data_IF_723437994362
#
_entry.id   IF_723437994362
#
_cell.length_a   1.000
_cell.length_b   1.000
_cell.length_c   1.000
_cell.angle_alpha   90.00
_cell.angle_beta   90.00
_cell.angle_gamma   90.00
#
_symmetry.space_group_name_H-M   'P 1'
#
loop_
_entity.id
_entity.type
_entity.pdbx_description
1 polymer ?
#
# COMPACT_ATOMS: atom_id res chain seq x y z
N UNK A 1 -45.56 -38.61 -16.13
CA UNK A 1 -45.61 -37.40 -16.63
C UNK A 1 -45.48 -36.17 -15.84
N UNK A 2 -46.35 -36.25 -14.46
CA UNK A 2 -46.07 -35.08 -13.85
C UNK A 2 -44.86 -34.38 -13.54
N UNK A 3 -44.02 -35.02 -13.23
CA UNK A 3 -42.38 -35.31 -12.87
C UNK A 3 -41.49 -34.42 -13.85
N UNK A 4 -42.02 -34.15 -15.06
CA UNK A 4 -41.14 -33.54 -15.87
C UNK A 4 -41.54 -32.06 -16.65
N UNK A 5 -42.92 -31.82 -15.65
CA UNK A 5 -43.54 -30.45 -15.94
C UNK A 5 -42.66 -29.75 -14.82
N UNK A 6 -42.56 -30.41 -13.80
CA UNK A 6 -41.60 -29.60 -12.17
C UNK A 6 -40.36 -28.95 -12.71
N UNK A 7 -39.43 -29.90 -13.81
CA UNK A 7 -38.14 -29.97 -13.68
C UNK A 7 -37.70 -28.68 -15.39
N UNK A 8 -38.96 -28.66 -15.82
CA UNK A 8 -39.10 -27.51 -17.04
C UNK A 8 -39.39 -26.60 -16.75
N UNK A 9 -40.12 -26.44 -15.80
CA UNK A 9 -40.96 -24.84 -15.05
C UNK A 9 -39.86 -24.13 -14.71
N UNK A 10 -39.20 -25.19 -13.64
CA UNK A 10 -37.50 -24.86 -12.93
C UNK A 10 -36.79 -24.05 -13.75
N UNK A 11 -37.00 -24.46 -15.29
CA UNK A 11 -35.71 -23.87 -16.45
C UNK A 11 -35.87 -22.85 -16.42
N UNK A 12 -37.18 -22.91 -16.96
CA UNK A 12 -37.89 -21.52 -17.71
C UNK A 12 -37.97 -20.48 -16.59
N UNK A 13 -38.26 -20.99 -15.15
CA UNK A 13 -38.67 -19.60 -14.74
C UNK A 13 -36.82 -19.23 -13.84
N UNK A 14 -36.18 -19.94 -14.04
CA UNK A 14 -34.93 -19.73 -14.00
C UNK A 14 -34.22 -18.82 -15.23
N UNK A 15 -34.78 -18.83 -16.35
CA UNK A 15 -34.13 -18.35 -17.27
C UNK A 15 -33.99 -16.33 -17.27
N UNK A 16 -34.82 -15.51 -16.73
CA UNK A 16 -34.98 -14.45 -16.61
C UNK A 16 -34.20 -13.83 -15.22
N UNK A 17 -33.95 -14.44 -13.94
CA UNK A 17 -33.40 -13.98 -13.17
C UNK A 17 -31.31 -14.14 -13.40
N UNK A 18 -31.34 -15.09 -14.25
CA UNK A 18 -29.92 -15.63 -14.24
C UNK A 18 -29.64 -14.10 -15.43
N UNK A 19 -30.73 -14.01 -16.28
CA UNK A 19 -30.19 -12.70 -17.47
C UNK A 19 -30.39 -11.48 -16.92
N UNK A 20 -30.95 -11.24 -15.52
CA UNK A 20 -31.12 -10.00 -15.06
C UNK A 20 -30.20 -10.08 -14.34
N UNK A 21 -29.22 -10.85 -13.44
CA UNK A 21 -27.98 -10.49 -13.12
C UNK A 21 -26.41 -10.67 -13.66
N UNK A 22 -27.17 -11.35 -15.19
CA UNK A 22 -25.98 -10.97 -16.09
C UNK A 22 -25.65 -9.90 -16.49
N UNK A 23 -26.73 -8.57 -16.71
CA UNK A 23 -27.14 -7.57 -17.55
C UNK A 23 -26.95 -7.06 -16.08
N UNK A 24 -27.08 -7.03 -14.87
CA UNK A 24 -26.37 -6.17 -13.82
C UNK A 24 -24.87 -6.39 -13.71
N UNK A 25 -24.58 -7.57 -13.95
CA UNK A 25 -23.08 -7.57 -13.33
C UNK A 25 -22.10 -7.00 -14.97
N UNK A 26 -22.99 -6.72 -16.06
CA UNK A 26 -22.19 -6.48 -16.87
C UNK A 26 -22.10 -5.08 -17.44
N UNK A 27 -23.08 -4.40 -16.24
CA UNK A 27 -22.98 -2.67 -16.42
C UNK A 27 -22.00 -2.26 -15.65
N UNK A 28 -21.47 -1.10 -16.75
CA UNK A 28 -20.64 -0.08 -15.94
C UNK A 28 -20.85 0.21 -15.01
N UNK A 29 -21.66 0.60 -13.71
CA UNK A 29 -22.29 0.99 -12.59
C UNK A 29 -22.73 -0.63 -12.04
N UNK A 30 -22.33 -1.40 -12.13
CA UNK A 30 -22.52 -2.94 -11.58
C UNK A 30 -22.82 -2.70 -9.84
N UNK A 31 -21.46 -2.12 -8.89
CA UNK A 31 -21.52 -2.15 -7.72
C UNK A 31 -22.85 -1.48 -7.04
N UNK A 32 -23.14 -0.42 -7.60
CA UNK A 32 -24.71 0.54 -7.46
C UNK A 32 -25.69 -0.59 -7.60
N UNK A 33 -25.88 -0.94 -8.84
CA UNK A 33 -26.89 -1.53 -8.85
C UNK A 33 -27.14 -3.31 -8.26
N UNK A 34 -25.69 -3.60 -7.86
CA UNK A 34 -26.05 -4.90 -7.26
C UNK A 34 -26.11 -4.32 -5.62
N UNK A 35 -25.69 -3.18 -5.03
CA UNK A 35 -25.98 -3.06 -3.59
C UNK A 35 -27.60 -2.55 -3.74
N UNK A 36 -28.10 -1.98 -4.39
CA UNK A 36 -29.64 -1.67 -4.49
C UNK A 36 -30.85 -2.64 -4.74
N UNK A 37 -29.86 -3.94 -4.81
CA UNK A 37 -30.91 -5.16 -4.96
C UNK A 37 -30.19 -7.02 -4.56
N UNK A 38 -30.34 -6.46 -2.82
CA UNK A 38 -29.84 -7.41 -2.28
C UNK A 38 -30.32 -8.83 -2.13
N UNK A 39 -31.84 -8.81 -1.61
CA UNK A 39 -32.75 -9.40 -2.37
C UNK A 39 -32.84 -10.27 -2.67
N UNK A 40 -32.54 -9.98 -4.77
CA UNK A 40 -32.51 -10.67 -5.54
C UNK A 40 -31.04 -11.77 -5.49
N UNK A 41 -29.96 -11.40 -5.35
CA UNK A 41 -28.91 -12.09 -5.10
C UNK A 41 -29.39 -13.36 -3.99
N UNK A 42 -29.58 -12.82 -2.94
CA UNK A 42 -30.36 -13.75 -1.88
C UNK A 42 -31.09 -15.25 -2.38
N UNK A 43 -32.47 -14.28 -2.96
CA UNK A 43 -32.93 -14.78 -3.35
C UNK A 43 -32.89 -15.75 -4.57
N UNK A 44 -31.82 -15.84 -5.64
CA UNK A 44 -31.04 -16.45 -6.56
C UNK A 44 -30.42 -17.54 -5.73
N UNK A 45 -29.31 -16.91 -5.01
CA UNK A 45 -28.66 -18.07 -3.96
C UNK A 45 -29.16 -18.83 -3.48
N UNK A 46 -30.58 -19.08 -2.91
CA UNK A 46 -31.31 -19.68 -2.21
C UNK A 46 -32.27 -21.01 -3.03
N UNK A 47 -32.20 -20.31 -4.33
CA UNK A 47 -32.61 -21.16 -5.44
C UNK A 47 -31.78 -22.02 -6.33
N UNK A 48 -30.68 -21.40 -6.17
CA UNK A 48 -29.45 -22.15 -7.17
C UNK A 48 -29.26 -23.76 -7.01
N UNK A 49 -29.47 -24.11 -5.72
CA UNK A 49 -29.60 -25.69 -6.08
C UNK A 49 -30.13 -26.66 -6.66
N UNK A 50 -31.84 -26.09 -6.49
CA UNK A 50 -33.11 -26.53 -7.28
C UNK A 50 -32.92 -26.56 -8.96
N UNK A 51 -32.27 -25.94 -9.02
CA UNK A 51 -31.91 -25.08 -10.55
C UNK A 51 -31.17 -26.02 -10.99
N UNK A 52 -29.62 -26.52 -10.42
CA UNK A 52 -28.94 -27.22 -10.57
C UNK A 52 -28.93 -28.56 -10.81
N UNK A 53 -29.69 -29.07 -9.65
CA UNK A 53 -30.64 -30.64 -9.89
C UNK A 53 -30.83 -30.49 -10.84
N UNK A 54 -32.28 -29.48 -11.29
CA UNK A 54 -32.98 -29.56 -12.70
C UNK A 54 -32.39 -29.77 -13.70
N UNK A 55 -31.12 -28.88 -14.22
CA UNK A 55 -30.22 -29.11 -14.93
C UNK A 55 -29.15 -30.85 -15.20
N UNK A 56 -28.82 -30.89 -14.41
CA UNK A 56 -28.26 -32.29 -14.13
C UNK A 56 -29.68 -33.06 -14.45
N UNK A 57 -30.59 -33.39 -13.62
CA UNK A 57 -31.72 -34.04 -13.88
C UNK A 57 -32.12 -34.25 -15.81
N UNK A 58 -32.41 -33.19 -16.28
CA UNK A 58 -32.64 -32.99 -17.64
C UNK A 58 -31.37 -33.58 -18.22
N UNK A 59 -30.42 -33.26 -18.62
CA UNK A 59 -28.88 -34.09 -19.10
C UNK A 59 -29.25 -35.10 -18.89
N UNK A 60 -29.11 -35.66 -17.61
CA UNK A 60 -28.75 -37.11 -17.45
C UNK A 60 -30.14 -37.97 -17.91
N UNK A 61 -31.28 -37.48 -18.25
CA UNK A 61 -32.01 -38.19 -18.78
C UNK A 61 -32.71 -37.90 -20.16
N UNK A 62 -31.77 -37.14 -21.02
CA UNK A 62 -31.50 -36.66 -22.30
C UNK A 62 -30.68 -37.74 -22.92
N UNK A 63 -29.62 -37.81 -21.77
CA UNK A 63 -28.33 -39.03 -22.71
C UNK A 63 -28.89 -40.50 -22.36
N UNK A 64 -29.76 -40.46 -21.36
CA UNK A 64 -30.09 -42.60 -20.76
C UNK A 64 -31.30 -42.19 -22.72
N UNK A 65 -32.72 -41.24 -21.98
CA UNK A 65 -33.20 -41.74 -23.17
C UNK A 65 -33.13 -41.17 -24.77
N UNK A 66 -31.70 -40.53 -25.07
CA UNK A 66 -30.96 -40.00 -26.31
C UNK A 66 -31.94 -39.10 -27.34
N UNK A 67 -32.65 -38.12 -26.36
CA UNK A 67 -33.59 -37.19 -26.74
C UNK A 67 -32.40 -36.13 -27.87
N UNK A 68 -33.62 -36.15 -28.60
CA UNK A 68 -33.49 -35.26 -30.24
C UNK A 68 -32.52 -33.69 -30.05
N UNK A 69 -31.83 -33.51 -30.21
CA UNK A 69 -30.79 -32.44 -29.61
C UNK A 69 -31.76 -30.74 -29.52
N UNK A 70 -32.85 -30.92 -31.11
CA UNK A 70 -33.75 -30.03 -30.63
C UNK A 70 -35.08 -30.16 -29.82
N UNK A 71 -34.93 -30.74 -29.14
CA UNK A 71 -36.14 -30.64 -28.38
C UNK A 71 -35.99 -29.57 -26.81
N UNK A 72 -37.19 -28.87 -27.15
CA UNK A 72 -37.69 -27.46 -26.41
C UNK A 72 -36.59 -27.69 -25.34
N UNK A 73 -37.17 -28.39 -24.10
CA UNK A 73 -36.41 -28.91 -23.03
C UNK A 73 -35.23 -28.84 -23.06
N UNK A 74 -34.66 -29.82 -24.00
CA UNK A 74 -32.91 -29.44 -23.77
C UNK A 74 -32.29 -28.65 -24.43
N UNK A 75 -33.25 -27.63 -25.41
CA UNK A 75 -32.35 -26.43 -25.96
C UNK A 75 -32.41 -25.13 -24.51
N UNK A 76 -33.46 -25.41 -23.34
CA UNK A 76 -33.39 -24.27 -22.89
C UNK A 76 -32.10 -24.78 -21.63
N UNK A 77 -31.95 -26.20 -21.41
CA UNK A 77 -31.75 -26.69 -20.38
C UNK A 77 -29.96 -26.03 -20.54
N UNK A 78 -29.71 -26.45 -22.12
CA UNK A 78 -28.13 -26.04 -22.42
C UNK A 78 -28.07 -24.77 -22.81
N UNK A 79 -29.04 -23.75 -23.14
CA UNK A 79 -29.24 -22.19 -22.76
C UNK A 79 -28.97 -21.88 -21.09
N UNK A 80 -29.55 -21.92 -20.81
CA UNK A 80 -29.10 -21.94 -19.45
C UNK A 80 -27.81 -22.31 -18.26
N UNK A 81 -27.36 -23.35 -18.89
CA UNK A 81 -26.02 -24.04 -18.50
C UNK A 81 -25.18 -22.80 -19.20
N UNK A 82 -25.03 -22.41 -20.28
CA UNK A 82 -24.34 -21.62 -20.87
C UNK A 82 -24.22 -20.38 -20.80
N UNK A 83 -25.61 -19.82 -20.25
CA UNK A 83 -25.59 -18.86 -19.32
C UNK A 83 -25.50 -18.56 -18.05
N UNK A 84 -25.17 -19.85 -17.08
CA UNK A 84 -24.93 -19.73 -15.88
C UNK A 84 -22.94 -19.66 -15.74
N UNK A 85 -22.74 -20.81 -16.62
CA UNK A 85 -21.41 -20.69 -16.90
C UNK A 85 -20.41 -19.02 -17.40
N UNK A 86 -21.46 -18.07 -18.58
CA UNK A 86 -21.23 -16.93 -18.54
C UNK A 86 -21.09 -16.06 -17.56
N UNK A 87 -22.08 -15.99 -16.38
CA UNK A 87 -22.13 -15.63 -15.43
C UNK A 87 -21.76 -15.89 -14.32
N UNK A 88 -20.70 -16.67 -13.92
CA UNK A 88 -20.14 -17.65 -13.36
C UNK A 88 -18.46 -17.01 -13.53
N UNK A 89 -18.20 -16.92 -14.69
CA UNK A 89 -17.11 -16.08 -15.14
C UNK A 89 -16.84 -14.59 -15.12
N UNK A 90 -18.11 -13.81 -15.17
CA UNK A 90 -18.30 -12.82 -15.02
C UNK A 90 -18.67 -12.34 -13.79
N UNK A 91 -19.08 -13.06 -12.85
CA UNK A 91 -19.03 -13.15 -11.20
C UNK A 91 -17.56 -13.27 -10.55
N UNK A 92 -17.08 -13.98 -11.46
CA UNK A 92 -15.51 -14.36 -10.19
C UNK A 92 -14.58 -13.09 -11.31
N UNK A 93 -14.91 -12.45 -12.63
CA UNK A 93 -14.18 -11.34 -12.85
C UNK A 93 -14.54 -9.87 -11.87
N UNK A 94 -15.09 -10.06 -11.95
CA UNK A 94 -15.92 -9.15 -10.53
C UNK A 94 -14.72 -8.54 -9.71
N UNK A 95 -15.38 -9.72 -8.95
CA UNK A 95 -14.68 -10.50 -7.44
C UNK A 95 -13.04 -10.51 -7.62
N UNK A 96 -12.30 -10.62 -9.23
CA UNK A 96 -10.93 -10.19 -8.89
C UNK A 96 -10.61 -8.74 -9.06
N UNK A 97 -11.63 -8.30 -9.50
CA UNK A 97 -11.36 -6.54 -9.11
C UNK A 97 -11.70 -6.29 -7.83
N UNK A 98 -11.94 -6.50 -7.03
CA UNK A 98 -12.26 -6.52 -5.75
C UNK A 98 -11.35 -6.91 -4.34
N UNK A 99 -10.98 -8.18 -4.73
CA UNK A 99 -10.05 -9.47 -3.79
C UNK A 99 -9.48 -10.52 -4.93
N UNK A 100 -8.70 -11.30 -4.02
CA UNK A 100 -8.31 -12.46 -5.48
C UNK A 100 -9.35 -13.53 -5.17
N UNK A 101 -10.02 -14.01 -6.49
CA UNK A 101 -11.10 -15.11 -6.32
C UNK A 101 -10.25 -16.37 -6.34
N UNK A 102 -10.75 -17.11 -5.77
CA UNK A 102 -9.88 -18.30 -5.95
C UNK A 102 -10.58 -19.36 -6.98
N UNK A 103 -9.69 -19.83 -7.90
CA UNK A 103 -10.19 -20.10 -9.11
C UNK A 103 -11.29 -21.67 -9.52
N UNK A 104 -11.68 -21.62 -8.15
CA UNK A 104 -12.74 -23.01 -8.35
C UNK A 104 -13.89 -22.72 -7.80
N UNK A 105 -14.10 -21.05 -7.26
CA UNK A 105 -15.28 -20.46 -6.37
C UNK A 105 -16.64 -20.28 -7.20
N UNK A 106 -17.46 -21.06 -6.88
CA UNK A 106 -18.99 -21.27 -7.63
C UNK A 106 -19.41 -20.08 -7.83
N UNK A 107 -20.36 -20.47 -8.62
CA UNK A 107 -21.70 -19.02 -9.28
C UNK A 107 -21.81 -18.26 -7.59
N UNK A 108 -22.88 -18.84 -6.79
CA UNK A 108 -23.44 -18.86 -5.72
C UNK A 108 -22.40 -18.06 -4.74
N UNK A 109 -21.20 -18.81 -4.42
CA UNK A 109 -20.07 -18.43 -3.24
C UNK A 109 -19.83 -17.08 -3.84
N UNK A 110 -19.67 -16.86 -5.63
CA UNK A 110 -18.74 -15.75 -5.79
C UNK A 110 -19.54 -14.34 -5.50
N UNK A 111 -21.24 -14.36 -5.74
CA UNK A 111 -22.43 -13.76 -5.48
C UNK A 111 -22.41 -13.49 -4.22
N UNK A 112 -22.20 -14.71 -3.23
CA UNK A 112 -21.96 -14.24 -1.86
C UNK A 112 -20.94 -13.48 -1.46
N UNK A 113 -19.64 -13.70 -1.90
CA UNK A 113 -18.53 -12.89 -1.16
C UNK A 113 -18.54 -11.44 -2.04
N UNK A 114 -19.17 -11.26 -3.51
CA UNK A 114 -19.04 -10.20 -3.27
C UNK A 114 -19.96 -9.01 -2.96
N UNK A 115 -21.38 -9.29 -2.69
CA UNK A 115 -22.35 -9.16 -1.58
C UNK A 115 -21.65 -8.22 -0.56
N UNK A 116 -21.17 -9.03 0.61
CA UNK A 116 -20.03 -9.23 1.67
C UNK A 116 -18.95 -8.06 1.57
N UNK A 117 -18.51 -8.04 0.40
CA UNK A 117 -17.28 -7.03 0.41
C UNK A 117 -17.97 -5.40 -0.07
N UNK A 118 -18.81 -5.79 -0.57
CA UNK A 118 -20.18 -4.03 -1.16
C UNK A 118 -20.78 -3.70 -0.18
N UNK A 119 -21.06 -4.43 0.88
CA UNK A 119 -21.83 -4.05 1.84
C UNK A 119 -20.99 -3.45 3.10
N UNK A 120 -19.90 -3.60 2.91
CA UNK A 120 -18.58 -3.12 4.17
C UNK A 120 -17.88 -1.71 3.58
N UNK A 121 -18.76 -0.67 3.38
CA UNK A 121 -17.82 0.69 2.80
C UNK A 121 -16.51 0.82 3.50
N UNK A 122 -15.86 1.45 2.37
CA UNK A 122 -14.40 1.77 2.74
C UNK A 122 -14.71 3.07 3.24
N UNK A 123 -14.38 3.11 4.86
CA UNK A 123 -14.25 4.53 5.68
C UNK A 123 -13.07 5.53 5.31
N UNK A 124 -13.50 6.54 5.33
CA UNK A 124 -12.04 7.44 4.65
C UNK A 124 -11.65 8.07 6.48
N UNK A 125 -12.33 7.69 6.69
CA UNK A 125 -12.26 8.42 8.23
C UNK A 125 -11.36 7.39 8.89
N UNK A 126 -10.57 8.01 10.25
CA UNK A 126 -9.56 6.94 10.87
C UNK A 126 -11.15 6.57 11.73
N UNK A 127 -10.63 5.28 12.48
CA UNK A 127 -11.49 4.72 13.33
C UNK A 127 -11.06 4.80 14.36
N UNK A 128 -11.82 5.09 15.58
CA UNK A 128 -11.10 5.41 17.10
C UNK A 128 -9.64 4.24 17.33
N UNK A 129 -8.84 4.96 17.80
CA UNK A 129 -7.97 3.82 18.00
C UNK A 129 -6.62 3.73 17.01
N UNK A 130 -7.23 4.45 15.10
CA UNK A 130 -6.24 4.35 14.47
C UNK A 130 -5.75 5.36 14.18
N UNK A 131 -4.07 5.28 14.27
CA UNK A 131 -3.10 6.25 13.95
C UNK A 131 -2.84 6.42 12.15
N UNK A 132 -2.02 7.47 12.08
CA UNK A 132 -2.26 7.97 11.03
C UNK A 132 -0.38 8.02 11.37
N UNK A 133 0.13 6.88 10.44
CA UNK A 133 1.52 6.81 10.68
C UNK A 133 2.17 6.98 9.33
N UNK A 134 1.66 7.27 7.61
CA UNK A 134 2.12 7.85 6.76
C UNK A 134 1.16 8.53 6.42
N UNK A 135 0.62 9.81 5.23
CA UNK A 135 0.37 10.33 4.59
C UNK A 135 1.32 10.49 3.54
N UNK A 136 0.73 10.48 1.70
CA UNK A 136 1.81 11.26 1.19
C UNK A 136 0.85 12.11 0.69
N UNK A 137 2.45 13.26 0.92
CA UNK A 137 1.95 14.77 0.62
C UNK A 137 1.80 14.89 -0.78
N UNK A 138 0.53 15.56 -1.20
CA UNK A 138 0.32 16.22 -2.41
C UNK A 138 0.65 17.91 -3.01
N UNK A 139 2.17 18.23 -2.06
CA UNK A 139 2.67 19.61 -2.43
C UNK A 139 4.00 19.24 -2.67
N UNK A 140 4.55 19.83 -3.46
CA UNK A 140 5.84 20.55 -3.44
C UNK A 140 6.94 19.81 -2.62
N UNK A 141 7.12 18.25 -2.92
CA UNK A 141 8.28 17.78 -2.34
C UNK A 141 9.58 17.94 -2.74
N UNK A 142 10.35 18.87 -2.41
CA UNK A 142 11.69 19.47 -3.22
C UNK A 142 12.62 18.44 -3.14
N UNK A 143 12.47 16.82 -2.58
CA UNK A 143 13.09 16.00 -2.74
C UNK A 143 13.18 15.15 -3.99
N UNK A 144 14.45 15.30 -4.76
CA UNK A 144 14.27 14.91 -5.95
C UNK A 144 14.13 12.98 -6.01
N UNK A 145 12.92 12.80 -6.30
CA UNK A 145 12.99 11.09 -6.72
C UNK A 145 13.73 10.39 -7.75
N UNK A 146 13.68 9.25 -7.65
CA UNK A 146 14.40 8.66 -8.86
C UNK A 146 13.80 8.73 -10.21
N UNK A 147 14.26 9.87 -10.90
CA UNK A 147 13.79 10.37 -11.88
C UNK A 147 14.74 11.69 -12.65
N UNK A 148 14.74 12.00 -13.98
CA UNK A 148 15.98 12.79 -14.28
C UNK A 148 14.60 14.22 -14.53
N UNK A 149 15.52 15.27 -13.69
CA UNK A 149 15.60 16.42 -12.94
C UNK A 149 13.72 16.16 -11.69
N UNK A 150 14.41 15.01 -10.75
CA UNK A 150 13.18 15.33 -9.88
C UNK A 150 11.40 15.45 -9.75
N UNK A 151 11.15 15.52 -11.23
CA UNK A 151 9.93 14.87 -11.37
C UNK A 151 9.08 14.03 -11.79
N UNK A 152 8.20 13.33 -10.94
CA UNK A 152 7.54 12.37 -10.81
C UNK A 152 6.38 11.99 -11.96
N UNK A 153 7.02 12.37 -13.51
CA UNK A 153 6.35 12.81 -14.76
C UNK A 153 6.56 11.32 -15.40
N UNK A 154 5.62 10.49 -15.61
CA UNK A 154 5.99 8.86 -16.17
C UNK A 154 6.37 9.23 -17.49
N UNK A 155 7.47 8.46 -17.88
CA UNK A 155 8.34 8.28 -18.89
C UNK A 155 7.60 8.42 -20.57
N UNK A 156 6.25 7.93 -20.79
CA UNK A 156 5.79 8.22 -21.96
C UNK A 156 5.24 9.49 -21.85
N UNK A 157 4.81 10.27 -20.56
CA UNK A 157 4.13 11.92 -20.79
C UNK A 157 5.34 12.76 -21.46
N UNK A 158 6.61 12.52 -21.35
CA UNK A 158 7.84 13.14 -21.33
C UNK A 158 8.30 12.86 -22.61
N UNK A 159 7.74 12.02 -23.41
CA UNK A 159 8.55 11.68 -25.28
C UNK A 159 7.20 12.03 -25.89
N UNK A 160 5.51 11.98 -25.44
CA UNK A 160 4.26 12.44 -26.38
C UNK A 160 4.54 14.30 -26.56
N UNK A 161 5.17 15.15 -25.05
CA UNK A 161 5.01 16.20 -25.39
C UNK A 161 5.36 16.85 -26.59
N UNK A 162 7.05 16.63 -26.90
CA UNK A 162 7.66 16.95 -27.92
C UNK A 162 7.17 16.41 -29.46
N UNK A 163 6.68 15.06 -29.28
CA UNK A 163 5.79 14.40 -30.54
C UNK A 163 4.81 15.65 -30.98
N UNK A 164 3.99 15.41 -29.44
CA UNK A 164 2.45 16.61 -29.70
C UNK A 164 3.26 17.99 -30.29
N UNK A 165 3.84 18.49 -29.76
CA UNK A 165 4.47 19.88 -30.59
C UNK A 165 5.17 19.82 -31.85
N UNK A 166 5.83 18.81 -32.09
CA UNK A 166 6.34 18.76 -33.92
C UNK A 166 4.77 18.57 -34.40
N UNK A 167 3.67 17.63 -34.28
CA UNK A 167 2.53 17.75 -34.83
C UNK A 167 1.53 18.80 -34.75
N UNK A 168 2.07 19.36 -33.79
CA UNK A 168 1.17 20.91 -33.78
C UNK A 168 1.87 21.48 -34.74
N UNK A 169 3.00 22.06 -34.78
CA UNK A 169 3.41 22.87 -35.83
C UNK A 169 3.30 22.25 -37.20
N UNK A 170 3.33 21.14 -37.80
CA UNK A 170 3.12 20.97 -39.06
C UNK A 170 1.57 21.05 -39.39
N UNK A 171 0.90 20.95 -38.04
CA UNK A 171 -1.02 21.02 -38.43
C UNK A 171 -0.60 22.82 -39.04
N UNK A 172 0.06 23.87 -37.97
CA UNK A 172 -0.17 24.44 -38.48
C UNK A 172 0.87 25.74 -39.59
N UNK A 173 1.60 24.71 -39.82
CA UNK A 173 2.41 24.85 -41.43
C UNK A 173 1.09 23.98 -42.46
N UNK A 174 0.03 23.43 -42.68
CA UNK A 174 -0.51 22.72 -43.32
C UNK A 174 -1.59 23.55 -43.40
N UNK A 175 -2.15 24.61 -42.84
CA UNK A 175 -2.99 25.07 -42.94
C UNK A 175 -4.34 24.86 -41.88
N UNK A 176 -4.30 23.82 -41.22
CA UNK A 176 -5.30 23.61 -40.06
C UNK A 176 -5.40 23.70 -38.97
N UNK A 177 -5.58 24.75 -38.61
CA UNK A 177 -5.32 25.44 -37.56
C UNK A 177 -5.98 25.36 -36.55
N UNK A 178 -7.34 25.18 -37.22
CA UNK A 178 -8.53 25.10 -35.74
C UNK A 178 -8.31 23.67 -35.79
N UNK A 179 -8.15 22.56 -35.91
CA UNK A 179 -7.77 21.20 -35.84
C UNK A 179 -6.17 21.04 -34.95
N UNK A 180 -5.16 21.79 -35.50
CA UNK A 180 -4.04 22.39 -34.56
C UNK A 180 -4.29 22.71 -32.89
N UNK A 181 -5.15 23.71 -33.16
CA UNK A 181 -5.49 23.92 -31.70
C UNK A 181 -6.39 23.52 -30.96
N UNK A 182 -7.07 22.87 -31.55
CA UNK A 182 -8.38 22.05 -30.54
C UNK A 182 -6.93 20.26 -30.40
N UNK A 183 -6.53 19.98 -31.08
CA UNK A 183 -5.52 19.07 -31.09
C UNK A 183 -4.42 19.32 -29.61
N UNK A 184 -3.96 20.48 -29.79
CA UNK A 184 -3.39 20.89 -28.59
C UNK A 184 -3.79 21.37 -27.51
N UNK A 185 -4.93 21.54 -27.50
CA UNK A 185 -5.88 21.41 -26.29
C UNK A 185 -6.42 20.38 -25.53
N UNK A 186 -6.53 19.14 -26.10
CA UNK A 186 -6.52 18.05 -25.64
C UNK A 186 -5.99 17.00 -25.35
N UNK A 187 -4.41 17.46 -26.31
CA UNK A 187 -3.63 16.78 -25.62
C UNK A 187 -2.49 17.35 -24.69
N UNK A 188 -2.53 18.66 -24.33
CA UNK A 188 -2.06 19.56 -23.31
C UNK A 188 -2.99 19.15 -21.93
N UNK A 189 -4.35 19.61 -22.59
CA UNK A 189 -5.27 19.28 -21.15
C UNK A 189 -5.57 18.02 -20.85
N UNK A 190 -5.39 17.10 -22.13
CA UNK A 190 -5.73 15.71 -21.42
C UNK A 190 -4.67 15.16 -20.61
N UNK A 191 -3.44 14.99 -21.70
CA UNK A 191 -2.24 14.59 -20.97
C UNK A 191 -1.73 15.44 -19.65
N UNK A 192 -2.11 16.44 -19.91
CA UNK A 192 -1.56 16.75 -18.06
C UNK A 192 -3.15 17.05 -16.84
N UNK A 193 -3.51 16.80 -17.34
CA UNK A 193 -4.77 16.60 -16.16
C UNK A 193 -5.14 14.99 -16.33
N UNK A 194 -5.15 14.00 -16.89
CA UNK A 194 -5.14 12.87 -16.95
C UNK A 194 -4.45 12.56 -15.89
N UNK A 195 -2.87 12.58 -15.14
CA UNK A 195 -2.15 11.83 -14.11
C UNK A 195 -3.04 12.26 -12.74
N UNK A 196 -3.44 13.50 -12.80
CA UNK A 196 -3.87 14.65 -11.95
C UNK A 196 -5.54 13.86 -11.18
N UNK A 197 -6.47 13.89 -12.61
CA UNK A 197 -7.25 12.70 -12.11
C UNK A 197 -7.38 11.32 -12.00
N UNK A 198 -6.34 10.89 -12.37
CA UNK A 198 -5.86 9.38 -11.75
C UNK A 198 -5.36 8.99 -10.44
N UNK A 199 -4.71 10.29 -10.07
CA UNK A 199 -3.87 10.65 -8.90
C UNK A 199 -4.73 10.50 -7.36
N UNK A 200 -4.29 10.68 -6.05
CA UNK A 200 -5.05 10.37 -5.07
C UNK A 200 -4.30 10.34 -3.94
N UNK A 201 -4.70 10.25 -2.97
CA UNK A 201 -4.15 9.82 -1.52
C UNK A 201 -3.78 8.66 -1.06
N UNK A 202 -2.67 8.45 -0.97
CA UNK A 202 -2.34 7.11 0.33
C UNK A 202 -2.06 7.56 1.19
N UNK A 203 -2.63 7.01 1.90
CA UNK A 203 -2.72 6.95 3.85
C UNK A 203 -1.92 5.76 4.31
N UNK A 204 -1.07 5.57 4.91
CA UNK A 204 -0.73 4.27 6.27
C UNK A 204 -1.35 4.52 7.68
N UNK A 205 -2.54 3.56 8.10
CA UNK A 205 -2.46 3.71 9.46
C UNK A 205 -2.24 2.26 9.65
N UNK A 206 -2.13 2.77 11.61
CA UNK A 206 -1.82 1.28 12.71
C UNK A 206 -2.77 0.24 11.85
N UNK A 207 -3.07 0.37 11.70
CA UNK A 207 -4.31 -1.08 10.67
C UNK A 207 -4.61 -1.30 9.47
N UNK A 208 -4.37 -0.55 8.14
CA UNK A 208 -4.94 -0.63 7.08
C UNK A 208 -4.11 0.73 5.89
N UNK A 209 -3.87 0.18 5.02
CA UNK A 209 -3.74 0.86 3.58
C UNK A 209 -4.89 1.58 3.09
N UNK A 210 -5.20 3.01 2.92
CA UNK A 210 -6.22 3.44 2.47
C UNK A 210 -5.68 4.00 0.97
N UNK A 211 -6.24 4.29 0.41
CA UNK A 211 -6.25 4.85 -1.38
C UNK A 211 -7.28 5.58 -1.87
N UNK A 212 -7.75 6.88 -2.03
CA UNK A 212 -8.58 7.65 -2.07
C UNK A 212 -8.25 8.48 -3.16
N UNK A 213 -8.48 8.14 -4.43
CA UNK A 213 -8.52 8.41 -5.53
C UNK A 213 -9.45 10.00 -5.90
N UNK A 214 -8.86 11.05 -6.45
CA UNK A 214 -9.77 12.28 -6.87
C UNK A 214 -10.53 11.72 -8.06
N UNK A 215 -10.75 10.66 -8.63
CA UNK A 215 -12.09 10.40 -9.14
C UNK A 215 -12.23 8.65 -8.31
N UNK A 216 -13.12 8.22 -7.70
CA UNK A 216 -14.01 7.10 -7.86
C UNK A 216 -14.01 7.03 -6.57
N UNK A 217 -14.01 5.79 -6.13
CA UNK A 217 -14.42 5.16 -4.61
C UNK A 217 -13.29 5.01 -4.04
N UNK A 218 -13.16 5.33 -2.45
CA UNK A 218 -12.03 4.77 -1.64
C UNK A 218 -11.78 3.39 -1.66
N UNK A 219 -10.78 3.03 -1.44
CA UNK A 219 -9.91 1.27 -1.29
C UNK A 219 -8.95 1.43 0.34
N UNK A 220 -9.38 -0.09 0.41
CA UNK A 220 -8.59 -0.13 1.74
C UNK A 220 -8.25 -1.62 1.81
N UNK A 221 -6.83 -1.86 2.65
CA UNK A 221 -6.71 -3.18 3.03
C UNK A 221 -5.47 -2.94 4.19
N UNK A 222 -6.09 -4.16 4.96
CA UNK A 222 -5.52 -4.18 6.29
C UNK A 222 -4.09 -4.81 6.31
N UNK A 223 -3.25 -4.47 7.06
CA UNK A 223 -1.81 -4.37 7.18
C UNK A 223 -1.55 -5.70 7.41
N UNK A 224 -2.25 -6.49 8.07
CA UNK A 224 -2.28 -7.71 8.40
C UNK A 224 -2.77 -8.71 7.39
N UNK A 225 -3.03 -8.29 6.53
CA UNK A 225 -3.37 -9.42 5.56
C UNK A 225 -2.90 -9.69 4.35
N UNK A 226 -1.60 -8.83 4.10
CA UNK A 226 -0.81 -8.49 3.09
C UNK A 226 0.05 -9.44 3.23
N UNK A 227 0.27 -10.42 2.34
CA UNK A 227 1.39 -11.32 2.27
C UNK A 227 2.96 -11.18 1.26
N UNK A 228 3.57 -11.53 1.90
CA UNK A 228 4.96 -11.00 1.75
C UNK A 228 5.15 -10.70 0.06
N UNK A 229 4.43 -11.11 -0.85
CA UNK A 229 4.75 -10.96 -2.37
C UNK A 229 3.57 -9.70 -2.95
N UNK A 230 2.69 -9.69 -1.82
CA UNK A 230 1.67 -9.14 -2.05
C UNK A 230 1.19 -7.60 -2.32
N UNK A 231 2.62 -7.31 -2.69
CA UNK A 231 2.71 -5.83 -2.71
C UNK A 231 3.77 -5.74 -3.98
N UNK A 232 3.10 -5.14 -5.46
CA UNK A 232 3.67 -4.80 -6.34
C UNK A 232 3.62 -3.30 -6.83
N UNK A 233 4.66 -2.97 -7.56
CA UNK A 233 5.11 -1.69 -7.84
C UNK A 233 5.51 -1.37 -9.06
N UNK A 234 4.64 -0.93 -10.33
CA UNK A 234 4.87 -0.46 -11.50
C UNK A 234 5.56 0.86 -11.39
N UNK A 235 7.02 0.60 -12.02
CA UNK A 235 7.77 1.84 -11.92
C UNK A 235 7.84 2.54 -13.04
N UNK A 236 7.18 2.26 -14.38
CA UNK A 236 6.96 2.92 -15.52
C UNK A 236 5.91 4.17 -15.07
N UNK A 237 4.77 3.66 -14.34
CA UNK A 237 3.61 4.27 -14.25
C UNK A 237 3.54 5.00 -12.86
N UNK A 238 4.00 4.50 -12.06
CA UNK A 238 4.43 4.55 -10.07
C UNK A 238 2.69 4.41 -10.17
N UNK A 239 1.97 2.87 -10.38
CA UNK A 239 0.97 2.57 -9.81
C UNK A 239 1.75 1.40 -8.58
N UNK A 240 1.25 1.43 -7.45
CA UNK A 240 1.12 0.27 -6.46
C UNK A 240 -0.47 -0.71 -6.64
N UNK A 241 0.00 -2.05 -6.67
CA UNK A 241 -0.82 -2.91 -6.90
C UNK A 241 -0.69 -3.50 -5.07
N UNK A 242 -1.53 -3.59 -4.26
CA UNK A 242 -1.53 -4.35 -3.05
C UNK A 242 -2.57 -5.36 -2.70
N UNK A 243 -2.21 -6.89 -2.47
CA UNK A 243 -3.04 -7.68 -2.31
C UNK A 243 -3.04 -8.15 -1.23
N UNK A 244 -4.13 -8.23 -0.52
CA UNK A 244 -4.69 -9.19 0.52
C UNK A 244 -5.92 -9.04 0.57
N UNK A 245 -6.82 -8.94 2.02
CA UNK A 245 -8.15 -9.20 2.54
C UNK A 245 -8.67 -8.36 1.21
N UNK A 246 -8.68 -7.59 0.62
CA UNK A 246 -8.91 -7.14 -0.73
C UNK A 246 -8.01 -6.61 -1.42
N UNK A 247 -8.04 -6.42 -2.69
CA UNK A 247 -7.19 -5.92 -4.05
C UNK A 247 -7.36 -4.05 -4.00
N UNK A 248 -6.22 -3.51 -3.75
CA UNK A 248 -5.95 -2.52 -3.81
C UNK A 248 -5.10 -1.85 -4.72
N UNK A 249 -5.56 -0.78 -5.96
CA UNK A 249 -4.76 -0.24 -6.74
C UNK A 249 -4.64 1.44 -6.63
N UNK A 250 -3.51 2.01 -6.19
CA UNK A 250 -3.47 3.39 -6.12
C UNK A 250 -2.55 4.21 -7.29
N UNK A 251 -2.74 5.02 -8.30
CA UNK A 251 -1.99 4.87 -9.28
C UNK A 251 -0.99 6.69 -9.44
N UNK A 252 -0.69 6.22 -10.00
CA UNK A 252 0.70 7.99 -9.77
C UNK A 252 1.00 8.05 -8.63
N UNK A 253 1.48 7.51 -7.78
CA UNK A 253 1.60 7.65 -6.33
C UNK A 253 2.96 8.36 -6.15
N UNK A 254 3.02 9.09 -5.46
CA UNK A 254 3.70 10.33 -5.35
C UNK A 254 5.31 9.06 -4.01
N UNK A 255 6.60 9.41 -4.05
CA UNK A 255 7.36 9.04 -3.48
C UNK A 255 7.32 7.69 -3.06
N UNK A 256 7.17 6.45 -4.16
CA UNK A 256 6.83 5.25 -3.95
C UNK A 256 7.95 4.19 -3.28
N UNK A 257 9.07 5.03 -3.09
CA UNK A 257 10.22 4.01 -2.69
C UNK A 257 9.58 4.48 -0.86
N UNK A 258 9.60 5.82 -0.86
CA UNK A 258 9.07 5.64 1.02
C UNK A 258 7.55 5.33 1.53
N UNK A 259 7.07 5.01 0.47
CA UNK A 259 5.64 4.61 0.76
C UNK A 259 6.19 2.82 1.01
N UNK A 260 6.88 2.19 -0.05
CA UNK A 260 6.69 0.85 -0.12
C UNK A 260 7.61 0.71 1.34
N UNK A 261 8.37 1.40 1.73
CA UNK A 261 9.23 1.17 2.81
C UNK A 261 8.25 1.43 3.94
N UNK A 262 7.69 2.18 4.12
CA UNK A 262 6.85 2.44 5.55
C UNK A 262 5.34 1.35 5.44
N UNK A 263 5.23 0.56 4.54
CA UNK A 263 4.51 -0.33 4.43
C UNK A 263 5.21 -1.43 4.28
N UNK A 264 6.08 -2.28 3.92
CA UNK A 264 7.01 -3.27 4.24
C UNK A 264 6.93 -3.15 5.94
N UNK A 265 7.77 -1.79 6.27
CA UNK A 265 7.90 -2.05 8.06
C UNK A 265 6.86 -2.61 9.16
N UNK A 266 5.57 -1.64 8.14
CA UNK A 266 4.26 -1.61 9.22
C UNK A 266 3.36 -2.46 9.09
N UNK A 267 3.62 -3.40 8.08
CA UNK A 267 2.97 -4.92 7.87
C UNK A 267 3.26 -6.38 8.54
N UNK A 268 4.79 -6.05 9.10
CA UNK A 268 5.47 -6.74 10.07
C UNK A 268 5.67 -6.65 11.05
N UNK A 269 6.03 -7.73 11.93
CA UNK A 269 6.42 -7.05 13.26
C UNK A 269 8.68 -6.78 13.46
N UNK A 270 8.55 -6.06 13.78
CA UNK A 270 7.57 -5.41 15.54
C UNK A 270 7.08 -4.22 15.22
N UNK A 271 6.78 -3.71 13.77
CA UNK A 271 6.05 -2.22 13.79
C UNK A 271 5.28 -2.81 13.76
N UNK A 272 4.35 -3.94 13.50
CA UNK A 272 2.94 -4.52 13.00
C UNK A 272 1.98 -3.84 14.19
N UNK A 273 1.25 -3.33 14.18
CA UNK A 273 0.41 -2.58 15.48
C UNK A 273 1.58 -1.56 16.73
N UNK A 274 2.35 -1.63 16.57
CA UNK A 274 3.28 -0.27 17.02
C UNK A 274 2.76 1.05 17.62
N UNK A 275 2.19 1.36 16.12
CA UNK A 275 1.67 2.46 16.12
C UNK A 275 0.20 3.20 16.84
N UNK A 276 -0.19 1.94 17.16
CA UNK A 276 -1.76 2.05 17.95
C UNK A 276 -1.83 2.76 19.11
N UNK A 277 -0.43 2.96 19.82
CA UNK A 277 -0.20 3.63 20.93
C UNK A 277 -0.54 5.26 20.66
N UNK A 278 -0.14 5.42 19.84
CA UNK A 278 -0.49 6.98 19.45
C UNK A 278 1.38 7.84 19.39
N UNK A 279 1.99 7.27 20.01
CA UNK A 279 3.10 7.80 20.83
C UNK A 279 4.52 7.21 19.97
N UNK A 280 5.25 8.31 19.68
CA UNK A 280 6.49 8.08 19.13
C UNK A 280 7.68 8.34 20.32
N UNK A 281 8.16 7.50 19.76
CA UNK A 281 9.67 7.61 21.56
C UNK A 281 10.11 9.58 21.24
N UNK A 282 10.29 10.21 22.16
CA UNK A 282 10.53 11.61 22.13
C UNK A 282 12.03 11.63 22.14
N UNK A 283 12.61 11.00 22.86
CA UNK A 283 13.78 10.60 23.43
C UNK A 283 15.02 10.12 22.61
N UNK A 284 14.79 10.30 21.24
CA UNK A 284 15.61 9.76 20.17
C UNK A 284 15.66 10.88 19.38
N UNK A 285 17.18 11.23 19.06
CA UNK A 285 17.67 12.20 18.10
C UNK A 285 18.37 11.21 16.36
N UNK A 286 17.81 11.48 15.96
CA UNK A 286 18.44 10.92 14.26
C UNK A 286 19.23 12.11 13.47
N UNK A 287 20.63 11.86 13.33
CA UNK A 287 21.02 13.02 12.46
C UNK A 287 22.04 12.44 11.98
N UNK A 288 22.93 12.92 10.35
CA UNK A 288 23.50 12.93 9.68
C UNK A 288 25.21 12.83 10.79
N UNK A 289 26.12 11.92 10.74
CA UNK A 289 27.46 12.06 11.50
C UNK A 289 28.65 11.45 10.76
N UNK A 290 29.71 11.78 10.98
CA UNK A 290 30.87 10.73 10.05
C UNK A 290 31.82 10.52 11.48
N UNK A 291 32.11 9.56 11.46
CA UNK A 291 33.39 8.97 12.18
C UNK A 291 34.58 8.64 11.25
N UNK A 292 35.37 8.95 11.68
CA UNK A 292 36.73 9.41 10.51
C UNK A 292 36.33 9.59 9.36
N UNK A 293 36.63 8.82 8.35
CA UNK A 293 35.96 8.53 7.07
C UNK A 293 34.66 8.39 6.82
N UNK A 294 34.40 7.82 7.64
CA UNK A 294 33.15 7.16 7.02
C UNK A 294 31.46 8.24 7.53
N UNK A 295 30.89 8.37 6.47
CA UNK A 295 29.60 9.20 6.73
C UNK A 295 28.61 7.97 7.32
N UNK A 296 27.78 8.49 7.69
CA UNK A 296 26.57 7.55 8.75
C UNK A 296 25.26 8.52 9.10
N UNK A 297 24.33 7.41 9.84
CA UNK A 297 23.68 8.24 10.81
C UNK A 297 23.72 7.86 12.34
N UNK A 298 24.01 9.04 13.06
CA UNK A 298 24.36 9.04 14.53
C UNK A 298 22.28 8.49 14.64
N UNK A 299 22.01 7.72 16.08
CA UNK A 299 21.32 7.63 17.03
C UNK A 299 21.66 7.73 17.87
N UNK A 300 20.85 9.11 18.52
CA UNK A 300 21.39 9.15 19.98
C UNK A 300 20.21 8.93 20.61
N UNK A 301 20.36 8.49 22.16
CA UNK A 301 19.90 7.78 23.22
C UNK A 301 19.90 8.63 24.64
N UNK A 302 19.39 8.59 25.68
CA UNK A 302 19.72 9.05 26.63
C UNK A 302 20.96 8.11 27.27
N UNK A 303 20.78 6.95 27.22
CA UNK A 303 22.18 6.19 27.45
C UNK A 303 22.81 5.59 26.48
N UNK A 304 22.83 5.47 25.43
CA UNK A 304 23.79 4.76 24.21
C UNK A 304 23.91 5.63 23.07
N UNK A 305 24.52 5.78 22.14
CA UNK A 305 25.12 6.59 21.24
C UNK A 305 25.24 5.58 20.07
N UNK A 306 24.34 5.25 18.94
CA UNK A 306 24.64 3.94 17.75
C UNK A 306 25.11 5.10 16.42
N UNK A 307 26.27 4.43 15.55
CA UNK A 307 26.30 5.19 14.37
C UNK A 307 25.84 3.74 13.59
N UNK A 308 25.58 3.89 12.50
CA UNK A 308 25.23 3.50 11.19
C UNK A 308 25.47 4.10 9.67
N UNK A 309 26.95 3.24 9.36
CA UNK A 309 27.01 3.47 7.98
C UNK A 309 25.97 4.22 6.94
N UNK A 310 26.68 5.01 6.12
CA UNK A 310 25.66 4.89 4.99
C UNK A 310 25.75 4.38 3.55
N UNK A 311 24.39 3.82 3.34
CA UNK A 311 24.04 3.25 1.80
C UNK A 311 23.82 2.24 2.76
N UNK A 312 23.23 1.95 3.66
CA UNK A 312 23.17 0.11 4.00
C UNK A 312 21.52 0.29 4.69
N UNK A 313 20.43 0.93 3.78
CA UNK A 313 19.22 0.80 3.73
C UNK A 313 18.72 -0.60 4.10
N UNK A 314 19.39 -1.15 3.09
CA UNK A 314 18.43 -2.38 2.99
C UNK A 314 18.99 -3.74 4.12
N UNK A 315 20.83 -3.54 4.44
CA UNK A 315 20.67 -4.35 5.70
C UNK A 315 20.33 -3.91 7.15
N UNK A 316 20.01 -2.23 6.72
CA UNK A 316 19.03 -1.71 8.24
C UNK A 316 17.54 -2.43 8.23
N UNK A 317 16.84 -2.70 7.27
CA UNK A 317 15.64 -3.28 6.48
C UNK A 317 15.62 -4.62 7.02
N UNK A 318 16.57 -5.46 6.19
CA UNK A 318 16.78 -7.00 7.04
C UNK A 318 16.78 -7.48 8.20
N UNK A 319 18.10 -6.24 8.80
CA UNK A 319 17.98 -6.43 10.17
C UNK A 319 16.59 -6.66 11.26
N UNK A 320 15.87 -5.32 11.35
CA UNK A 320 14.93 -4.90 11.53
C UNK A 320 13.70 -6.12 11.24
N UNK A 321 13.23 -6.67 10.27
CA UNK A 321 12.27 -7.96 9.54
C UNK A 321 12.45 -8.81 10.03
N UNK A 322 14.27 -9.24 9.93
CA UNK A 322 14.45 -10.61 9.89
C UNK A 322 14.21 -11.13 8.64
N UNK A 323 14.37 -10.68 7.50
CA UNK A 323 13.41 -11.16 6.26
C UNK A 323 14.34 -10.52 5.27
N UNK A 324 14.71 -11.34 3.84
CA UNK A 324 15.56 -10.65 2.73
C UNK A 324 14.27 -9.32 2.22
N UNK A 325 14.68 -8.72 1.54
CA UNK A 325 13.94 -7.49 1.02
C UNK A 325 13.90 -7.13 -0.35
N UNK A 326 13.65 -7.40 -1.22
CA UNK A 326 13.66 -6.29 -3.12
C UNK A 326 14.10 -5.13 -3.34
N UNK A 327 13.39 -4.24 -1.83
CA UNK A 327 13.14 -3.06 -1.83
C UNK A 327 14.73 -2.43 -1.64
N UNK A 328 15.44 -1.42 -2.54
CA UNK A 328 16.28 -0.77 -2.97
C UNK A 328 16.43 0.68 -2.79
N UNK A 329 17.06 1.67 -2.47
CA UNK A 329 17.59 3.03 -3.10
C UNK A 329 16.70 4.17 -2.08
N UNK A 330 17.02 3.43 -0.98
CA UNK A 330 16.80 3.72 0.57
C UNK A 330 17.74 3.82 1.48
N UNK A 331 17.44 5.28 2.61
CA UNK A 331 18.59 5.37 3.27
C UNK A 331 18.50 4.49 4.83
N UNK A 332 19.40 3.90 5.85
CA UNK A 332 18.97 3.57 6.71
C UNK A 332 18.20 4.54 8.00
N UNK A 333 17.97 5.89 7.69
CA UNK A 333 17.53 6.85 8.51
C UNK A 333 15.76 6.60 8.21
N UNK A 334 15.29 6.51 7.42
CA UNK A 334 13.76 6.34 7.05
C UNK A 334 13.55 4.72 7.91
N UNK A 335 14.50 3.61 8.11
CA UNK A 335 14.12 2.59 8.80
C UNK A 335 14.53 3.34 10.56
N UNK A 336 15.48 3.74 10.57
CA UNK A 336 15.42 4.18 11.98
C UNK A 336 14.51 5.10 12.61
N UNK A 337 13.71 5.54 11.77
CA UNK A 337 12.89 6.86 11.89
C UNK A 337 11.48 6.03 12.35
N UNK A 338 11.12 4.91 11.60
CA UNK A 338 9.76 3.97 11.53
C UNK A 338 9.83 3.15 12.87
N UNK A 339 11.08 3.07 13.43
CA UNK A 339 11.46 2.17 14.76
C UNK A 339 10.88 3.32 15.90
N UNK A 340 10.68 4.33 15.97
CA UNK A 340 10.54 5.61 17.02
C UNK A 340 8.75 4.91 17.33
N UNK A 341 7.75 4.41 16.51
CA UNK A 341 6.45 3.57 17.23
C UNK A 341 6.68 2.46 17.72
N UNK A 342 8.05 2.19 18.18
CA UNK A 342 8.11 0.83 19.01
C UNK A 342 8.53 1.38 20.46
N UNK A 343 7.88 0.51 21.69
CA UNK A 343 8.52 1.28 22.83
C UNK A 343 10.69 0.97 22.83
N UNK A 344 10.70 1.91 23.98
CA UNK A 344 12.26 1.98 24.00
C UNK A 344 12.91 0.83 24.42
N UNK A 345 12.44 -0.23 25.13
CA UNK A 345 13.46 -1.28 24.68
C UNK A 345 13.60 -2.33 23.36
N UNK A 346 12.50 -2.13 22.92
CA UNK A 346 12.26 -2.79 21.42
C UNK A 346 13.32 -2.03 20.34
N UNK A 347 12.91 -0.92 20.45
CA UNK A 347 13.60 0.36 19.73
C UNK A 347 15.08 0.03 20.00
N UNK A 348 15.88 -0.09 21.11
CA UNK A 348 17.15 0.22 21.52
C UNK A 348 17.52 -1.56 20.55
N UNK A 349 16.52 -2.82 21.09
CA UNK A 349 16.95 -3.87 21.28
C UNK A 349 17.07 -3.79 18.87
N UNK A 350 16.13 -3.35 18.27
CA UNK A 350 16.35 -3.08 16.96
C UNK A 350 17.44 -2.72 16.27
N UNK A 351 17.80 -1.14 17.00
CA UNK A 351 19.34 -0.39 16.79
C UNK A 351 20.17 -1.13 16.65
N UNK A 352 20.56 -1.64 18.13
CA UNK A 352 21.51 -2.94 18.07
C UNK A 352 21.54 -3.99 17.28
N UNK A 353 20.51 -4.46 16.90
CA UNK A 353 20.66 -5.54 15.07
C UNK A 353 21.18 -4.79 14.18
N UNK A 354 20.69 -3.35 13.79
CA UNK A 354 21.00 -2.88 12.71
C UNK A 354 22.20 -2.65 12.76
N UNK A 355 22.65 -2.50 14.27
CA UNK A 355 24.40 -1.28 14.01
C UNK A 355 24.96 -3.30 13.56
N UNK A 356 24.57 -3.91 14.23
CA UNK A 356 25.64 -5.21 14.19
C UNK A 356 25.43 -6.06 12.51
N UNK A 357 24.40 -5.65 12.29
CA UNK A 357 24.69 -6.28 10.88
C UNK A 357 24.70 -5.03 9.93
N UNK A 358 25.27 -4.06 9.82
CA UNK A 358 25.98 -2.95 9.52
C UNK A 358 27.43 -3.05 9.36
N UNK A 359 27.83 -3.17 10.24
CA UNK A 359 28.95 -2.86 10.49
C UNK A 359 29.11 -1.68 11.47
N UNK A 360 28.20 -1.32 11.83
CA UNK A 360 28.30 0.25 12.56
C UNK A 360 28.90 -0.13 13.97
N UNK A 361 28.81 1.35 14.83
CA UNK A 361 29.26 1.58 16.21
C UNK A 361 28.38 1.60 17.12
N UNK A 362 28.59 0.86 18.24
CA UNK A 362 27.25 1.43 19.24
C UNK A 362 28.42 1.84 20.93
N UNK A 363 28.40 3.19 21.33
CA UNK A 363 28.93 3.39 22.74
C UNK A 363 28.27 3.48 23.58
N UNK A 364 28.03 3.11 24.84
CA UNK A 364 27.60 3.53 26.11
C UNK A 364 27.77 5.07 26.29
N UNK A 365 26.85 5.79 26.71
CA UNK A 365 26.86 6.91 27.15
C UNK A 365 27.76 7.38 28.47
N UNK A 366 28.22 6.31 29.33
CA UNK A 366 29.71 6.31 30.28
C UNK A 366 30.65 6.12 29.11
N UNK A 367 30.97 5.41 28.18
CA UNK A 367 31.87 5.31 28.16
C UNK A 367 32.27 6.69 26.28
N UNK A 368 31.19 7.62 25.96
CA UNK A 368 31.54 8.80 25.44
C UNK A 368 31.64 9.98 26.08
N UNK A 369 32.15 10.93 25.52
CA UNK A 369 31.94 11.88 26.40
C UNK A 369 31.46 13.00 24.82
N UNK A 370 30.59 14.34 25.63
CA UNK A 370 30.10 15.42 24.24
C UNK A 370 30.88 16.28 24.68
N UNK A 371 31.82 17.00 23.23
CA UNK A 371 32.68 18.21 23.56
C UNK A 371 31.64 19.07 23.84
N UNK A 372 31.40 20.14 24.62
CA UNK A 372 30.43 21.37 23.96
C UNK A 372 31.26 22.71 23.08
N UNK A 373 30.37 23.01 22.07
CA UNK A 373 30.90 24.01 21.71
C UNK A 373 29.84 24.76 20.68
N UNK A 374 30.06 24.90 19.44
CA UNK A 374 28.78 25.48 18.57
C UNK A 374 27.83 24.82 18.33
N UNK A 375 26.64 25.58 18.62
CA UNK A 375 25.64 24.99 18.43
C UNK A 375 24.91 23.91 17.69
N UNK A 376 23.84 22.68 18.41
CA UNK A 376 24.55 21.18 18.07
C UNK A 376 23.81 21.16 16.49
N UNK A 377 23.05 22.11 15.40
CA UNK A 377 22.51 22.59 14.48
C UNK A 377 23.58 22.92 13.82
N UNK A 378 25.07 23.77 14.26
CA UNK A 378 26.09 23.96 13.16
C UNK A 378 27.10 22.26 13.39
N UNK A 379 27.38 21.98 14.81
CA UNK A 379 28.26 20.72 14.91
C UNK A 379 27.63 20.34 16.10
N UNK A 380 27.40 18.97 16.33
CA UNK A 380 27.87 18.03 17.56
C UNK A 380 29.12 16.89 17.50
N UNK A 381 30.10 16.99 18.42
CA UNK A 381 31.29 16.75 18.65
C UNK A 381 31.00 15.59 19.84
N UNK A 382 31.57 14.21 19.51
CA UNK A 382 31.22 13.18 20.56
C UNK A 382 32.42 12.62 20.40
N UNK A 383 33.15 12.00 21.32
CA UNK A 383 34.33 11.67 21.91
C UNK A 383 34.33 10.30 22.71
N UNK A 384 35.14 9.04 21.94
CA UNK A 384 35.61 7.70 23.06
C UNK A 384 36.93 7.76 22.48
N UNK A 385 37.63 7.69 23.38
CA UNK A 385 39.20 7.47 23.40
C UNK A 385 39.26 8.21 22.48
N UNK A 386 40.35 7.94 21.32
CA UNK A 386 40.55 8.39 19.54
C UNK A 386 39.70 8.91 18.91
N UNK A 387 38.97 8.09 18.83
CA UNK A 387 37.19 8.04 18.19
C UNK A 387 36.70 9.30 18.16
N UNK A 388 36.45 9.70 16.94
CA UNK A 388 35.66 11.00 16.97
C UNK A 388 34.26 11.14 16.16
N UNK A 389 32.98 10.85 16.85
CA UNK A 389 31.80 11.51 16.35
C UNK A 389 31.69 12.99 15.82
N UNK A 390 31.24 13.34 14.47
CA UNK A 390 31.61 14.51 14.41
C UNK A 390 29.64 14.32 13.61
N UNK A 391 28.46 15.19 13.95
CA UNK A 391 27.95 15.23 13.59
C UNK A 391 26.63 16.78 13.16
N UNK A 392 25.13 16.92 12.75
CA UNK A 392 24.57 17.98 12.81
C UNK A 392 23.02 17.69 13.09
N UNK A 393 22.60 18.16 14.50
CA UNK A 393 21.26 18.01 14.29
C UNK A 393 20.40 19.10 13.23
N UNK A 394 19.38 17.86 12.57
CA UNK A 394 19.03 19.03 11.21
C UNK A 394 17.44 19.66 12.21
N UNK A 395 16.52 20.30 11.65
CA UNK A 395 15.46 20.79 12.54
C UNK A 395 14.58 19.83 13.40
N UNK A 396 13.95 18.85 12.85
CA UNK A 396 13.06 18.41 13.43
C UNK A 396 13.61 17.53 14.80
N UNK A 397 15.04 17.37 15.19
CA UNK A 397 15.73 16.28 15.90
C UNK A 397 16.56 17.59 16.96
N UNK A 398 16.46 18.68 16.43
CA UNK A 398 16.88 20.08 17.54
C UNK A 398 17.20 19.80 18.66
N UNK A 399 15.96 19.64 19.40
CA UNK A 399 15.40 19.99 20.64
C UNK A 399 15.65 18.75 21.48
N UNK A 400 14.96 17.83 20.77
CA UNK A 400 15.59 16.47 21.51
C UNK A 400 17.24 16.24 21.55
N UNK A 401 18.01 16.52 20.87
CA UNK A 401 19.42 16.66 20.25
C UNK A 401 19.76 17.19 21.63
N UNK A 402 19.69 18.36 21.50
CA UNK A 402 19.77 19.41 22.95
C UNK A 402 19.74 18.72 24.55
N UNK A 403 18.23 18.46 24.25
CA UNK A 403 18.02 17.58 25.88
C UNK A 403 19.07 17.02 26.06
N UNK A 404 19.04 15.38 24.65
CA UNK A 404 19.61 14.46 25.13
C UNK A 404 21.21 14.96 25.46
N UNK A 405 21.80 15.38 24.50
CA UNK A 405 22.97 16.11 25.14
C UNK A 405 23.03 16.56 26.40
N UNK A 406 22.54 16.90 26.87
CA UNK A 406 22.69 18.50 28.51
C UNK A 406 22.28 17.08 29.34
N UNK A 407 21.59 16.08 28.90
CA UNK A 407 21.57 14.73 29.96
C UNK A 407 23.15 13.88 30.22
N UNK A 408 23.81 13.78 29.03
CA UNK A 408 24.95 13.20 29.03
C UNK A 408 25.66 14.29 29.83
N UNK A 409 25.64 15.39 29.71
CA UNK A 409 26.31 16.13 30.41
C UNK A 409 26.94 15.81 32.07
N UNK A 410 25.45 15.37 33.09
CA UNK A 410 25.13 15.62 34.10
C UNK A 410 25.67 14.21 35.05
N UNK A 411 26.28 13.75 34.20
CA UNK A 411 26.99 12.00 34.74
C UNK A 411 28.48 12.22 34.59
N UNK A 412 29.33 12.47 35.50
CA UNK A 412 30.16 11.76 36.05
C UNK A 412 29.96 11.90 37.29
N UNK A 413 30.33 10.46 37.96
CA UNK A 413 30.86 9.65 39.45
C UNK A 413 31.57 10.89 39.84
N UNK A 414 31.24 11.68 41.32
CA UNK A 414 31.65 11.93 42.45
C UNK A 414 30.78 12.38 43.35
N UNK A 415 29.42 12.10 44.06
CA UNK A 415 29.22 13.04 45.30
C UNK A 415 30.54 12.96 46.12
N UNK A 416 31.04 13.55 46.27
CA UNK A 416 31.84 14.13 47.76
C UNK A 416 32.01 13.29 48.72
N UNK A 417 32.33 12.36 49.51
CA UNK A 417 32.01 11.47 50.43
C UNK A 417 32.63 12.24 51.67
N UNK A 418 31.67 13.12 51.88
CA UNK A 418 31.57 14.05 53.29
C UNK A 418 31.75 12.36 54.27
N UNK A 419 32.95 11.65 54.23
CA UNK A 419 33.43 11.74 56.40
C UNK A 419 33.31 12.52 56.72
N UNK A 420 32.11 12.61 57.55
CA UNK A 420 32.23 13.80 58.80
C UNK A 420 33.21 12.64 59.48
N UNK A 421 34.18 13.36 60.59
CA UNK A 421 34.78 13.14 61.21
C UNK A 421 33.96 14.11 62.26
N UNK A 422 33.23 13.58 63.02
CA UNK A 422 33.68 14.11 64.93
C UNK A 422 32.50 12.85 65.44
#
# INVERSE_FOLDING_TARGET
MRILEGGAELISGAMRPHAELEAMLSARGWKRRFLKQPERVSAFVAGAEAVREALERVHRRAAVESWAEDMPILRQARALSTQRERLTRLARERLDTLTVAPPDVTLEEALTRLEALLRQPVSKALKEGEVLVFESDHGRSKQPGPGVGGSNIPTPYLVMLPVAVLLFIFLMASGAQTLGLTFLGFFMGGSLLWPLLRSGRVRITSERLLWSPVVGEAQAVRLDSIADDGVRLDRSQFDLEVTGDRRLRARSVPNPLRLLLTLELHRQPPLLGAARSGVQLEDVALFPAKVGDVDGLCVLRPHALAFVPDRRGLQSLQAVTGKPTSLNGFEADWVLEALRWLPAAEFDACVSRVVKATGGLAWAAGDAHFVPGLPVWVAIRIKRGEQVLLGRAEWLYRASAERLLQGWRKRPGEGKGTYDSD
#
